data_IF_305207912522
#
_entry.id   IF_305207912522
#
_cell.length_a   1.000
_cell.length_b   1.000
_cell.length_c   1.000
_cell.angle_alpha   90.00
_cell.angle_beta   90.00
_cell.angle_gamma   90.00
#
_symmetry.space_group_name_H-M   'P 1'
#
loop_
_entity.id
_entity.type
_entity.pdbx_description
1 polymer ?
#
# COMPACT_ATOMS: atom_id res chain seq x y z
N UNK A 1 -0.59 -21.45 0.63
CA UNK A 1 -1.01 -20.44 0.85
C UNK A 1 -2.14 -20.03 2.32
N UNK A 2 -1.45 -19.24 3.06
CA UNK A 2 -2.81 -19.34 4.38
C UNK A 2 -3.24 -17.60 3.88
N UNK A 3 -4.59 -17.38 4.56
CA UNK A 3 -4.86 -15.94 4.65
C UNK A 3 -3.98 -15.10 4.30
N UNK A 4 -3.17 -14.63 5.73
CA UNK A 4 -2.07 -13.67 6.55
C UNK A 4 -1.08 -13.51 5.30
N UNK A 5 -0.75 -14.68 4.53
CA UNK A 5 0.22 -14.76 3.50
C UNK A 5 0.10 -13.88 2.63
N UNK A 6 -1.45 -14.06 1.89
CA UNK A 6 -2.35 -13.32 0.57
C UNK A 6 -2.23 -11.84 1.05
N UNK A 7 -2.75 -11.83 2.40
CA UNK A 7 -2.60 -10.38 2.77
C UNK A 7 -1.48 -9.40 3.00
N UNK A 8 -0.23 -10.27 3.29
CA UNK A 8 0.91 -9.62 3.51
C UNK A 8 1.64 -9.26 2.23
N UNK A 9 0.86 -10.25 0.73
CA UNK A 9 1.60 -10.25 -0.44
C UNK A 9 1.18 -9.10 -1.05
N UNK A 10 -1.02 -9.18 -0.94
CA UNK A 10 -1.20 -7.92 -1.61
C UNK A 10 -0.59 -6.24 -1.09
N UNK A 11 -1.05 -6.49 0.37
CA UNK A 11 -0.15 -5.32 1.18
C UNK A 11 1.16 -4.73 0.22
N UNK A 12 2.10 -5.44 0.18
CA UNK A 12 3.20 -5.36 -0.90
C UNK A 12 3.15 -4.82 -1.98
N UNK A 13 2.37 -5.58 -2.64
CA UNK A 13 2.03 -5.40 -4.16
C UNK A 13 1.91 -3.52 -3.97
N UNK A 14 1.09 -3.32 -3.12
CA UNK A 14 -0.08 -1.88 -3.34
C UNK A 14 1.03 -1.08 -2.57
N UNK A 15 1.90 -1.11 -1.86
CA UNK A 15 3.33 -0.64 -1.67
C UNK A 15 3.81 -0.28 -2.90
N UNK A 16 4.15 -1.19 -3.52
CA UNK A 16 5.08 -1.14 -4.95
C UNK A 16 4.11 0.05 -6.03
N UNK A 17 3.25 -0.38 -5.92
CA UNK A 17 2.19 0.75 -6.61
C UNK A 17 2.57 1.95 -6.31
N UNK A 18 1.80 2.45 -5.02
CA UNK A 18 2.24 3.68 -4.79
C UNK A 18 3.41 4.35 -4.79
N UNK A 19 4.40 3.62 -4.64
CA UNK A 19 6.09 4.12 -5.17
C UNK A 19 6.14 4.28 -7.02
N UNK A 20 5.47 3.40 -7.86
CA UNK A 20 5.55 3.44 -9.12
C UNK A 20 4.87 4.62 -9.38
N UNK A 21 3.70 4.92 -8.70
CA UNK A 21 2.43 6.26 -9.00
C UNK A 21 3.43 7.52 -8.35
N UNK A 22 3.94 7.74 -7.28
CA UNK A 22 4.92 8.41 -7.02
C UNK A 22 5.96 9.26 -7.99
N UNK A 23 6.58 7.88 -8.49
CA UNK A 23 8.09 8.01 -9.24
C UNK A 23 6.79 8.57 -11.47
N UNK A 24 6.15 8.30 -11.16
CA UNK A 24 5.19 8.56 -12.54
C UNK A 24 4.61 9.87 -12.36
N UNK A 25 4.42 10.18 -11.11
CA UNK A 25 4.28 11.71 -11.21
C UNK A 25 5.16 13.01 -10.62
N UNK A 26 6.06 12.20 -10.74
CA UNK A 26 7.43 13.37 -10.81
C UNK A 26 7.85 13.00 -12.46
N UNK A 27 8.01 11.96 -12.86
CA UNK A 27 9.02 12.15 -13.80
C UNK A 27 8.66 12.79 -15.34
N UNK A 28 7.29 13.11 -15.24
CA UNK A 28 6.97 14.58 -16.41
C UNK A 28 5.83 15.50 -15.64
N UNK A 29 5.77 16.03 -16.71
CA UNK A 29 4.26 17.14 -16.69
C UNK A 29 3.16 16.10 -17.59
N UNK A 30 2.22 16.40 -16.51
CA UNK A 30 0.78 16.16 -16.68
C UNK A 30 0.26 16.96 -17.06
N UNK A 31 -0.98 17.00 -17.61
CA UNK A 31 -2.08 17.99 -17.76
C UNK A 31 -2.63 17.69 -16.61
N UNK A 32 -3.85 18.37 -16.21
CA UNK A 32 -4.66 18.52 -15.05
C UNK A 32 -5.38 17.41 -14.96
N UNK A 33 -6.31 16.91 -15.87
CA UNK A 33 -7.36 15.83 -15.85
C UNK A 33 -6.71 14.65 -15.64
N UNK A 34 -5.73 14.47 -16.49
CA UNK A 34 -4.92 13.10 -16.53
C UNK A 34 -4.18 13.32 -14.79
N UNK A 35 -3.50 14.15 -14.62
CA UNK A 35 -2.76 14.41 -13.01
C UNK A 35 -3.99 13.77 -11.97
N UNK A 36 -5.23 14.49 -12.21
CA UNK A 36 -5.95 14.12 -11.35
C UNK A 36 -6.34 12.41 -11.28
N UNK A 37 -6.55 11.71 -12.49
CA UNK A 37 -6.70 10.56 -12.43
C UNK A 37 -5.52 9.40 -12.14
N UNK A 38 -4.57 9.88 -11.79
CA UNK A 38 -3.24 9.28 -11.42
C UNK A 38 -3.27 9.04 -9.94
N UNK A 39 -3.46 10.97 -9.18
CA UNK A 39 -3.52 10.87 -8.17
C UNK A 39 -4.24 9.96 -7.55
N UNK A 40 -5.34 10.48 -8.08
CA UNK A 40 -6.56 9.21 -7.49
C UNK A 40 -6.54 7.61 -7.22
N UNK A 41 -5.99 7.33 -8.48
CA UNK A 41 -5.70 5.99 -8.41
C UNK A 41 -4.38 5.84 -7.18
N UNK A 42 -3.42 6.38 -7.02
CA UNK A 42 -2.56 6.32 -6.00
C UNK A 42 -3.39 6.65 -4.47
N UNK A 43 -4.08 7.21 -4.32
CA UNK A 43 -5.32 7.55 -3.28
C UNK A 43 -5.77 6.21 -2.90
N UNK A 44 -6.41 5.24 -3.54
CA UNK A 44 -7.11 4.29 -3.84
C UNK A 44 -6.26 3.04 -3.48
N UNK A 45 -5.06 3.09 -3.73
CA UNK A 45 -3.94 1.94 -3.78
C UNK A 45 -3.09 2.58 -2.06
N UNK A 46 -3.10 3.74 -1.21
CA UNK A 46 -3.40 4.08 0.05
C UNK A 46 -4.32 3.52 0.71
N UNK A 47 -6.13 3.51 0.31
CA UNK A 47 -6.93 2.90 1.18
C UNK A 47 -6.63 1.51 0.67
N UNK A 48 -6.25 0.39 0.06
CA UNK A 48 -5.92 -0.62 0.08
C UNK A 48 -5.11 -1.23 1.27
N UNK A 49 -4.09 -0.26 1.19
CA UNK A 49 -3.33 -0.47 2.33
C UNK A 49 -3.57 -0.53 3.74
N UNK A 50 -4.29 0.22 4.09
CA UNK A 50 -4.82 0.75 5.42
C UNK A 50 -5.76 -0.33 5.38
N UNK A 51 -6.78 -0.46 4.50
CA UNK A 51 -7.94 -1.55 4.62
C UNK A 51 -7.44 -3.05 4.76
N UNK A 52 -6.14 -3.24 4.58
CA UNK A 52 -5.84 -4.80 4.24
C UNK A 52 -4.63 -4.93 5.87
N UNK A 53 -3.72 -3.57 6.00
CA UNK A 53 -3.54 -3.57 7.20
C UNK A 53 -4.35 -4.28 8.67
N UNK A 54 -5.47 -3.39 8.38
CA UNK A 54 -6.56 -3.23 9.47
C UNK A 54 -7.30 -4.85 9.73
N UNK A 55 -6.94 -5.62 8.89
CA UNK A 55 -7.22 -7.45 8.82
C UNK A 55 -5.90 -7.89 9.35
N UNK A 56 -5.10 -7.56 9.49
CA UNK A 56 -4.28 -8.25 9.84
C UNK A 56 -4.26 -8.70 11.89
N UNK A 57 -4.35 -10.36 12.11
CA UNK A 57 -4.55 -10.41 13.32
C UNK A 57 -3.32 -9.42 14.05
N UNK A 58 -3.69 -9.55 15.20
CA UNK A 58 -3.10 -7.98 16.39
C UNK A 58 -1.77 -8.88 17.16
N UNK A 59 -1.67 -9.95 16.65
CA UNK A 59 -0.67 -10.78 17.73
C UNK A 59 0.91 -10.14 17.19
N UNK A 60 0.88 -9.39 16.06
CA UNK A 60 2.10 -8.91 15.70
C UNK A 60 2.88 -8.21 16.35
N UNK A 61 1.58 -7.22 17.56
CA UNK A 61 2.57 -6.53 18.15
C UNK A 61 3.52 -6.80 19.66
N UNK A 62 3.28 -8.29 20.00
CA UNK A 62 3.84 -8.74 20.90
C UNK A 62 5.12 -9.48 21.01
N UNK A 63 5.10 -9.82 19.80
CA UNK A 63 6.42 -11.42 19.96
C UNK A 63 8.09 -10.31 19.88
N UNK A 64 7.82 -8.86 19.33
CA UNK A 64 8.97 -8.03 19.70
C UNK A 64 9.41 -7.58 21.31
N UNK A 65 8.58 -7.98 21.98
CA UNK A 65 8.64 -7.82 23.63
C UNK A 65 9.07 -9.45 24.55
N UNK A 66 9.43 -9.78 23.69
CA UNK A 66 9.69 -11.03 24.80
C UNK A 66 11.18 -11.66 24.40
N UNK A 67 11.90 -11.04 23.90
CA UNK A 67 13.15 -11.33 23.72
C UNK A 67 14.15 -9.94 24.49
N UNK A 68 14.33 -9.11 25.56
CA UNK A 68 14.69 -8.93 26.51
C UNK A 68 15.32 -9.54 27.44
#
# INVERSE_FOLDING_TARGET
>A
MGFRAILKTGIWVETKAVNHYNKLLQAIEWDDDTRKVIEKNQADEYGHINRWKNLLPANEKNTKKIQN
#
